data_IF_521429287755
#
_entry.id   IF_521429287755
#
_cell.length_a   1.000
_cell.length_b   1.000
_cell.length_c   1.000
_cell.angle_alpha   90.00
_cell.angle_beta   90.00
_cell.angle_gamma   90.00
#
_symmetry.space_group_name_H-M   'P 1'
#
loop_
_entity.id
_entity.type
_entity.pdbx_description
1 polymer ?
#
# COMPACT_ATOMS: atom_id res chain seq x y z
N UNK A 1 -15.05 20.64 -10.35
CA UNK A 1 -15.28 19.96 -9.98
C UNK A 1 -15.48 18.70 -10.05
N UNK A 2 -14.19 17.12 -10.99
CA UNK A 2 -14.67 16.34 -12.13
C UNK A 2 -15.19 14.61 -10.43
N UNK A 3 -16.33 14.82 -11.16
CA UNK A 3 -17.19 13.58 -9.61
C UNK A 3 -15.75 12.13 -10.48
N UNK A 4 -15.54 12.03 -9.50
CA UNK A 4 -13.86 10.94 -9.22
C UNK A 4 -15.31 9.55 -9.13
N UNK A 5 -14.96 9.34 -10.93
CA UNK A 5 -15.58 7.61 -10.90
C UNK A 5 -14.93 6.24 -10.27
N UNK A 6 -13.73 6.45 -9.95
CA UNK A 6 -12.99 5.60 -9.47
C UNK A 6 -14.07 4.10 -8.80
N UNK A 7 -13.97 3.02 -9.05
CA UNK A 7 -14.47 2.43 -8.05
C UNK A 7 -13.53 1.58 -6.88
N UNK A 8 -12.13 1.61 -7.73
CA UNK A 8 -11.06 1.80 -6.28
C UNK A 8 -10.19 2.84 -5.79
N UNK A 9 -9.72 2.42 -4.34
CA UNK A 9 -8.65 3.49 -3.85
C UNK A 9 -7.33 2.51 -3.71
N UNK A 10 -6.37 2.79 -3.83
CA UNK A 10 -5.29 2.10 -3.61
C UNK A 10 -4.29 3.35 -2.57
N UNK A 11 -3.74 2.83 -1.37
CA UNK A 11 -3.52 3.88 -0.41
C UNK A 11 -2.01 2.99 -0.37
N UNK A 12 -1.40 3.82 -0.05
CA UNK A 12 0.19 3.74 0.05
C UNK A 12 0.58 4.50 0.98
N UNK A 13 0.81 4.37 2.04
CA UNK A 13 1.33 5.24 3.14
C UNK A 13 1.49 4.57 3.93
N UNK A 14 2.39 5.75 5.21
CA UNK A 14 3.16 4.62 6.50
C UNK A 14 4.55 5.17 6.57
N UNK A 15 5.52 5.27 5.55
CA UNK A 15 7.38 4.84 5.21
C UNK A 15 7.41 6.37 5.69
N UNK A 16 6.59 7.26 5.64
CA UNK A 16 7.55 8.92 6.24
C UNK A 16 7.30 8.82 7.67
N UNK A 17 6.23 8.00 8.12
CA UNK A 17 5.26 7.93 9.47
C UNK A 17 6.41 7.18 10.24
N UNK A 18 6.78 6.14 9.93
CA UNK A 18 7.53 5.16 10.16
C UNK A 18 9.21 5.86 10.23
N UNK A 19 9.45 7.20 9.62
CA UNK A 19 10.76 7.53 9.49
C UNK A 19 10.72 8.42 10.92
N UNK A 20 9.65 9.12 10.63
CA UNK A 20 9.73 10.17 11.75
C UNK A 20 9.12 9.70 13.13
N UNK A 21 8.89 8.80 13.27
CA UNK A 21 8.29 7.68 14.45
C UNK A 21 6.76 8.66 15.13
N UNK A 22 6.04 8.54 13.80
CA UNK A 22 4.44 8.89 14.11
C UNK A 22 3.43 7.95 13.47
N UNK A 23 2.26 8.31 14.41
CA UNK A 23 1.18 7.09 14.45
C UNK A 23 0.75 6.75 13.08
N UNK A 24 0.47 5.52 12.94
CA UNK A 24 -0.12 5.36 11.06
C UNK A 24 -0.88 4.39 11.62
N UNK A 25 -1.48 4.01 12.66
CA UNK A 25 -3.01 3.21 12.37
C UNK A 25 -4.33 4.06 12.37
N UNK A 26 -4.16 4.95 13.21
CA UNK A 26 -5.70 6.14 13.46
C UNK A 26 -5.37 6.79 12.20
N UNK A 27 -4.74 7.28 11.87
CA UNK A 27 -5.11 8.47 10.04
C UNK A 27 -5.09 7.56 9.10
N UNK A 28 -4.58 5.95 8.71
CA UNK A 28 -5.08 5.07 8.47
C UNK A 28 -6.57 4.43 8.29
N UNK A 29 -7.05 4.42 9.05
CA UNK A 29 -8.29 3.95 9.93
C UNK A 29 -9.51 5.02 9.13
N UNK A 30 -9.03 6.19 9.31
CA UNK A 30 -9.74 6.96 8.66
C UNK A 30 -9.51 7.50 7.30
N UNK A 31 -8.41 7.34 6.75
CA UNK A 31 -8.51 7.15 5.18
C UNK A 31 -9.48 5.80 4.80
N UNK A 32 -9.14 4.94 4.94
CA UNK A 32 -10.00 3.88 4.60
C UNK A 32 -11.72 4.15 4.72
N UNK A 33 -11.64 4.77 6.33
CA UNK A 33 -13.37 4.96 6.29
C UNK A 33 -13.64 5.75 5.17
N UNK A 34 -12.84 7.07 5.64
CA UNK A 34 -13.29 7.99 3.97
C UNK A 34 -13.68 7.45 2.39
N UNK A 35 -12.77 6.32 2.40
CA UNK A 35 -12.85 6.28 0.86
C UNK A 35 -14.20 4.82 0.70
N UNK A 36 -14.43 4.27 1.82
CA UNK A 36 -15.66 3.31 2.15
C UNK A 36 -16.72 4.46 1.94
N UNK A 37 -17.00 5.42 2.59
CA UNK A 37 -18.14 6.16 2.84
C UNK A 37 -18.28 7.04 1.55
N UNK A 38 -17.51 7.04 0.44
CA UNK A 38 -18.04 7.25 -1.05
C UNK A 38 -17.53 6.21 -1.62
N UNK A 39 -18.38 4.99 -1.27
CA UNK A 39 -18.59 3.75 -2.07
C UNK A 39 -17.35 3.36 -2.69
N UNK A 40 -16.40 3.12 -2.15
CA UNK A 40 -15.06 2.67 -2.92
C UNK A 40 -14.58 1.70 -2.21
N UNK A 41 -13.65 0.67 -3.12
CA UNK A 41 -13.10 -0.82 -2.54
C UNK A 41 -11.58 -0.19 -2.08
N UNK A 42 -11.26 0.03 -1.01
CA UNK A 42 -9.92 0.17 -0.69
C UNK A 42 -9.19 -1.13 -0.74
N UNK A 43 -7.55 -1.10 -1.34
CA UNK A 43 -6.60 -1.69 -1.18
C UNK A 43 -5.72 -0.94 -0.72
N UNK A 44 -5.03 -1.39 0.65
CA UNK A 44 -3.58 -0.86 1.36
C UNK A 44 -2.22 -1.29 0.91
N UNK A 45 -1.36 -0.88 0.80
CA UNK A 45 -0.23 -1.62 -0.02
C UNK A 45 0.96 -2.01 1.02
N UNK A 46 0.79 -1.80 2.48
CA UNK A 46 2.02 -1.89 3.13
C UNK A 46 2.96 -0.57 3.18
N UNK A 47 4.15 -1.47 3.52
CA UNK A 47 5.47 -0.75 2.74
C UNK A 47 6.30 -1.38 2.01
N UNK A 48 7.22 -0.44 1.13
CA UNK A 48 7.98 -0.81 0.06
C UNK A 48 9.54 -1.30 0.59
N UNK A 49 10.29 -1.52 0.45
CA UNK A 49 11.87 -1.40 1.02
C UNK A 49 12.27 -0.27 0.05
N UNK A 50 13.65 0.18 0.81
CA UNK A 50 14.31 1.74 0.31
C UNK A 50 15.89 1.01 0.67
N UNK A 51 16.97 1.70 0.00
CA UNK A 51 18.14 1.42 0.50
C UNK A 51 18.82 2.62 1.35
N UNK A 52 18.14 3.41 1.64
CA UNK A 52 18.46 3.98 3.38
C UNK A 52 17.53 3.00 4.94
N UNK A 53 17.88 2.26 5.54
CA UNK A 53 16.90 1.91 6.46
C UNK A 53 16.49 2.73 7.47
N UNK A 54 15.08 2.42 7.60
CA UNK A 54 14.31 3.06 7.99
C UNK A 54 13.66 2.27 9.57
N UNK A 55 13.84 2.97 10.72
CA UNK A 55 13.96 1.90 11.61
C UNK A 55 12.33 2.31 11.69
N UNK A 56 11.89 1.16 12.34
CA UNK A 56 10.69 0.45 12.71
C UNK A 56 9.87 0.02 11.53
N UNK A 57 10.43 0.11 10.25
CA UNK A 57 9.56 -0.54 9.09
C UNK A 57 8.89 -1.38 8.45
N UNK A 58 9.54 -2.37 9.54
CA UNK A 58 8.55 -3.87 9.38
C UNK A 58 8.03 -4.05 10.74
N UNK A 59 7.54 -3.30 11.44
CA UNK A 59 6.94 -2.84 12.26
C UNK A 59 5.52 -2.01 12.26
N UNK A 60 6.21 -0.94 11.11
CA UNK A 60 4.45 -0.14 10.81
C UNK A 60 3.85 -1.10 9.72
N UNK A 61 4.64 -1.67 8.80
CA UNK A 61 4.18 -2.34 7.62
C UNK A 61 3.49 -3.64 8.29
N UNK A 62 3.71 -4.47 9.76
CA UNK A 62 2.76 -5.26 10.21
C UNK A 62 1.28 -4.15 11.01
N UNK A 63 1.92 -3.18 11.38
CA UNK A 63 0.18 -2.63 12.00
C UNK A 63 -0.47 -2.33 10.74
N UNK A 64 -0.05 -1.54 9.84
CA UNK A 64 -0.78 -1.53 8.28
C UNK A 64 -1.21 -2.58 8.10
N UNK A 65 -0.50 -3.87 7.94
CA UNK A 65 -1.03 -5.18 7.93
C UNK A 65 -2.19 -5.39 8.55
N UNK A 66 -2.40 -5.15 9.90
CA UNK A 66 -3.38 -5.38 10.60
C UNK A 66 -4.31 -4.17 10.70
N UNK A 67 -4.01 -3.23 10.32
CA UNK A 67 -5.31 -1.78 9.79
C UNK A 67 -6.27 -2.96 8.75
N UNK A 68 -5.65 -2.94 8.02
CA UNK A 68 -5.65 -3.81 6.46
C UNK A 68 -6.97 -4.79 6.74
N UNK A 69 -6.90 -5.46 7.50
CA UNK A 69 -7.13 -6.91 8.06
C UNK A 69 -8.42 -6.39 9.24
N UNK A 70 -8.69 -5.52 9.83
CA UNK A 70 -9.42 -5.03 10.83
C UNK A 70 -10.51 -4.15 10.20
N UNK A 71 -10.13 -3.68 9.13
CA UNK A 71 -10.96 -3.13 8.22
C UNK A 71 -12.16 -3.47 7.05
N UNK A 72 -11.62 -4.74 6.87
CA UNK A 72 -11.68 -5.87 5.52
C UNK A 72 -11.08 -4.91 4.28
N UNK A 73 -10.20 -3.67 4.21
CA UNK A 73 -9.30 -3.88 3.46
C UNK A 73 -8.69 -4.57 2.49
N UNK A 74 -8.67 -4.64 1.13
CA UNK A 74 -7.24 -5.07 0.21
C UNK A 74 -6.03 -5.00 0.72
N UNK A 75 -5.13 -6.24 0.90
CA UNK A 75 -4.19 -5.85 1.32
C UNK A 75 -3.03 -6.48 -0.17
N UNK A 76 -2.43 -5.44 -0.59
CA UNK A 76 -1.34 -5.65 -1.21
C UNK A 76 -0.02 -5.51 -0.73
N UNK A 77 0.48 -6.75 -0.45
CA UNK A 77 1.74 -6.97 0.73
C UNK A 77 3.18 -6.84 -0.35
N UNK A 78 3.63 -5.23 -0.47
CA UNK A 78 4.81 -4.69 -0.62
C UNK A 78 5.88 -5.46 -0.01
N UNK A 79 5.72 -5.69 1.65
CA UNK A 79 6.74 -5.69 2.60
C UNK A 79 7.65 -7.32 1.87
N UNK A 80 6.48 -8.11 1.47
CA UNK A 80 6.71 -9.63 1.04
C UNK A 80 7.21 -9.77 -0.75
N UNK A 81 7.23 -8.58 -1.13
CA UNK A 81 8.38 -8.33 -2.20
C UNK A 81 9.83 -8.27 -2.43
N UNK A 82 10.39 -9.14 -3.37
CA UNK A 82 12.14 -9.36 -3.52
C UNK A 82 12.64 -7.96 -3.40
N UNK A 83 13.73 -7.47 -2.70
CA UNK A 83 14.32 -6.23 -3.12
C UNK A 83 15.77 -6.18 -3.36
N UNK A 84 15.72 -5.29 -4.05
CA UNK A 84 17.39 -5.35 -4.51
C UNK A 84 17.86 -4.26 -4.78
N UNK A 85 19.22 -3.99 -4.47
CA UNK A 85 19.54 -2.71 -4.54
C UNK A 85 19.69 -1.99 -6.31
N UNK A 86 20.04 -2.81 -6.70
CA UNK A 86 20.10 -2.42 -8.10
C UNK A 86 19.15 -2.28 -8.84
N UNK A 87 17.91 -2.04 -8.24
CA UNK A 87 16.33 -1.93 -8.81
C UNK A 87 15.77 -0.59 -8.31
N UNK A 88 16.92 0.14 -7.40
CA UNK A 88 15.94 1.25 -7.26
C UNK A 88 17.05 3.03 -8.18
N UNK A 89 16.04 3.92 -8.61
CA UNK A 89 16.58 4.55 -9.22
C UNK A 89 17.09 5.48 -8.31
N UNK A 90 16.72 5.54 -7.24
CA UNK A 90 17.28 6.38 -6.34
C UNK A 90 17.50 6.23 -4.55
N UNK A 91 17.90 6.55 -3.55
CA UNK A 91 17.61 6.16 -2.37
C UNK A 91 16.34 5.68 -1.73
N UNK A 92 15.15 5.99 -2.34
CA UNK A 92 14.13 6.30 -1.78
C UNK A 92 13.20 5.08 -2.76
N UNK A 93 13.23 5.65 -4.29
CA UNK A 93 12.45 5.46 -5.16
C UNK A 93 12.50 4.38 -5.84
N UNK A 94 11.96 3.05 -6.08
CA UNK A 94 11.77 1.83 -6.74
C UNK A 94 11.92 1.96 -8.33
N UNK A 95 12.58 1.64 -9.43
CA UNK A 95 12.71 1.77 -10.81
C UNK A 95 12.76 0.32 -11.26
N UNK A 96 12.39 0.14 -12.58
CA UNK A 96 12.65 -1.35 -13.10
C UNK A 96 11.55 -2.21 -12.41
N UNK A 97 11.95 -3.67 -12.42
CA UNK A 97 11.88 -4.53 -12.00
C UNK A 97 11.26 -4.40 -10.59
N UNK A 98 11.55 -3.91 -9.77
CA UNK A 98 10.96 -3.66 -8.44
C UNK A 98 9.80 -2.90 -9.22
N UNK A 99 9.67 -1.94 -9.30
CA UNK A 99 7.93 -1.33 -9.25
C UNK A 99 7.14 -1.86 -10.16
N UNK A 100 7.77 -3.07 -11.10
CA UNK A 100 6.93 -3.59 -11.61
C UNK A 100 6.17 -5.00 -10.67
N UNK A 101 6.97 -5.12 -9.72
CA UNK A 101 6.27 -6.08 -8.70
C UNK A 101 5.69 -5.65 -7.59
N UNK A 102 6.03 -4.40 -7.22
CA UNK A 102 4.79 -3.46 -6.49
C UNK A 102 3.38 -3.73 -6.76
N UNK A 103 3.34 -2.89 -8.20
CA UNK A 103 2.26 -3.17 -9.11
C UNK A 103 1.76 -4.14 -9.39
N UNK A 104 2.50 -4.97 -9.12
CA UNK A 104 1.85 -6.56 -9.82
C UNK A 104 0.96 -7.02 -8.86
N UNK A 105 1.55 -6.80 -7.76
CA UNK A 105 1.35 -7.13 -6.09
C UNK A 105 -0.43 -6.09 -5.88
N UNK A 106 -0.67 -4.69 -6.29
CA UNK A 106 -1.93 -4.47 -6.22
C UNK A 106 -2.59 -5.05 -7.74
N UNK A 107 -2.11 -5.55 -8.68
CA UNK A 107 -2.87 -5.85 -9.92
C UNK A 107 -3.59 -7.28 -9.03
N UNK A 108 -2.83 -8.00 -8.74
CA UNK A 108 -3.35 -9.47 -8.30
C UNK A 108 -4.47 -9.22 -7.37
N UNK A 109 -4.21 -8.03 -6.08
CA UNK A 109 -5.32 -7.65 -5.47
C UNK A 109 -6.53 -7.04 -5.73
N UNK A 110 -6.55 -6.45 -7.00
CA UNK A 110 -7.58 -6.12 -7.94
C UNK A 110 -8.29 -7.39 -8.22
N UNK A 111 -7.57 -8.10 -9.15
CA UNK A 111 -8.60 -9.23 -9.59
C UNK A 111 -9.26 -10.63 -8.77
N UNK A 112 -8.65 -10.41 -6.93
CA UNK A 112 -9.28 -10.47 -6.25
C UNK A 112 -10.43 -10.00 -6.16
N UNK A 113 -10.62 -8.77 -6.01
CA UNK A 113 -11.65 -7.84 -5.31
C UNK A 113 -12.46 -7.89 -6.48
N UNK A 114 -12.48 -7.28 -7.87
CA UNK A 114 -13.08 -7.77 -9.12
C UNK A 114 -12.87 -9.15 -9.92
N UNK A 115 -13.61 -10.03 -9.16
CA UNK A 115 -13.89 -11.14 -10.28
C UNK A 115 -14.31 -11.18 -11.86
N UNK A 116 -15.60 -9.91 -11.67
CA UNK A 116 -16.12 -10.03 -13.21
C UNK A 116 -15.56 -9.51 -13.88
N UNK A 117 -14.06 -8.52 -13.59
CA UNK A 117 -13.11 -8.26 -14.42
C UNK A 117 -11.64 -8.87 -14.89
N UNK A 118 -11.83 -10.24 -14.81
CA UNK A 118 -10.87 -10.97 -15.18
C UNK A 118 -10.85 -11.34 -16.68
N UNK A 119 -10.44 -10.59 -17.17
CA UNK A 119 -10.32 -10.89 -19.27
C UNK A 119 -9.26 -12.22 -19.40
#
# INVERSE_FOLDING_TARGET
>A
NEKRAARFVVIAHGLNDAALSLPVEAPLRSMIATAVREGRVVIVTGLSRQRIPVPGRDQYDAAIRKVALETGAGFADWGAEEFRTAEMADILHPAGAYSQRLSMRIVQTLDRLAPDCRG
#
